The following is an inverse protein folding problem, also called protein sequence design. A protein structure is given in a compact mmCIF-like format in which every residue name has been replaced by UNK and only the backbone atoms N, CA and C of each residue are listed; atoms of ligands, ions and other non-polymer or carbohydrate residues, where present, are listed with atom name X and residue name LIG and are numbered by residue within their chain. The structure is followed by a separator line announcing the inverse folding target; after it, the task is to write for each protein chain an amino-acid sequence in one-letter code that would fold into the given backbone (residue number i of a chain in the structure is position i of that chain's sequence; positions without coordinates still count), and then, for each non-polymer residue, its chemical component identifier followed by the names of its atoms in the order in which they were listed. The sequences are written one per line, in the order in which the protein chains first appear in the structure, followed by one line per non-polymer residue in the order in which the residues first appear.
data_IF_544498865047
#
_entry.id   IF_544498865047
#
_cell.length_a   1.000
_cell.length_b   1.000
_cell.length_c   1.000
_cell.angle_alpha   90.00
_cell.angle_beta   90.00
_cell.angle_gamma   90.00
#
_symmetry.space_group_name_H-M   'P 1'
#
loop_
_entity.id
_entity.type
_entity.pdbx_description
1 polymer ?
#
# COMPACT_ATOMS: atom_id res chain seq x y z
N UNK A 1 -19.42 -0.44 -17.43
CA UNK A 1 -19.70 -0.62 -15.38
C UNK A 1 -20.31 -0.02 -15.01
N UNK A 2 -21.17 -0.52 -13.80
CA UNK A 2 -22.71 -0.02 -13.25
C UNK A 2 -22.18 0.99 -12.70
N UNK A 3 -23.16 2.35 -12.59
CA UNK A 3 -22.72 3.37 -12.03
C UNK A 3 -22.59 3.40 -10.42
N UNK A 4 -22.89 2.39 -9.71
CA UNK A 4 -23.03 1.90 -7.99
C UNK A 4 -21.33 1.59 -8.42
N UNK A 5 -20.93 1.03 -9.29
CA UNK A 5 -19.48 0.21 -9.04
C UNK A 5 -17.57 1.68 -9.15
N UNK A 6 -18.53 2.59 -9.98
CA UNK A 6 -17.82 3.55 -9.82
C UNK A 6 -18.20 4.17 -8.46
N UNK A 7 -19.14 5.03 -7.95
CA UNK A 7 -19.54 5.10 -6.91
C UNK A 7 -18.63 4.79 -5.42
N UNK A 8 -18.86 3.12 -5.48
CA UNK A 8 -18.33 2.50 -4.66
C UNK A 8 -16.52 2.87 -4.67
N UNK A 9 -15.69 2.38 -6.01
CA UNK A 9 -14.52 2.76 -5.97
C UNK A 9 -14.43 4.24 -5.66
N UNK A 10 -15.14 5.30 -5.58
CA UNK A 10 -14.79 7.03 -4.95
C UNK A 10 -15.11 6.71 -3.46
N UNK A 11 -15.77 5.95 -3.14
CA UNK A 11 -16.36 6.33 -1.82
C UNK A 11 -15.13 5.85 -1.26
N UNK A 12 -14.49 4.47 -1.56
CA UNK A 12 -13.08 4.01 -1.05
C UNK A 12 -11.98 4.68 -1.09
N UNK A 13 -11.59 5.25 -2.60
CA UNK A 13 -10.09 6.31 -2.28
C UNK A 13 -10.59 7.64 -1.33
N UNK A 14 -11.72 7.90 -1.24
CA UNK A 14 -12.12 9.12 -0.38
C UNK A 14 -11.74 8.54 1.38
N UNK A 15 -12.48 7.46 1.82
CA UNK A 15 -11.73 6.31 2.42
C UNK A 15 -11.04 6.47 3.01
N UNK A 16 -10.19 5.80 1.89
CA UNK A 16 -8.14 6.14 2.25
C UNK A 16 -8.01 7.15 2.01
N UNK A 17 -8.47 7.56 1.68
CA UNK A 17 -7.59 9.36 1.92
C UNK A 17 -7.96 9.87 2.85
N UNK A 18 -9.20 9.53 3.88
CA UNK A 18 -9.44 10.17 5.15
C UNK A 18 -8.75 9.17 6.49
N UNK A 19 -8.46 8.05 6.19
CA UNK A 19 -8.39 6.93 7.25
C UNK A 19 -6.34 7.76 7.59
N UNK A 20 -6.14 7.60 8.96
CA UNK A 20 -4.98 7.99 9.10
C UNK A 20 -3.90 6.64 9.57
N UNK A 21 -4.68 5.66 10.18
CA UNK A 21 -4.53 4.75 11.14
C UNK A 21 -4.28 3.79 10.32
N UNK A 22 -3.46 3.16 10.04
CA UNK A 22 -2.75 2.03 8.95
C UNK A 22 -3.95 0.41 8.97
N UNK A 23 -3.71 0.61 10.42
CA UNK A 23 -4.32 -0.81 11.13
C UNK A 23 -6.04 -0.75 10.82
N UNK A 24 -6.40 0.53 10.87
CA UNK A 24 -7.96 0.79 9.99
C UNK A 24 -8.39 0.75 8.39
N UNK A 25 -7.49 1.34 7.97
CA UNK A 25 -6.95 1.50 6.16
C UNK A 25 -8.03 -0.55 5.68
N UNK A 26 -6.55 -0.71 5.88
CA UNK A 26 -6.30 -2.18 5.41
C UNK A 26 -8.11 -2.96 5.62
N UNK A 27 -8.52 -2.96 6.69
CA UNK A 27 -9.71 -4.23 6.90
C UNK A 27 -10.88 -2.75 5.65
N UNK A 28 -11.15 -1.83 6.00
CA UNK A 28 -12.31 -1.07 5.27
C UNK A 28 -11.61 -1.29 3.33
N UNK A 29 -10.61 -1.36 2.92
CA UNK A 29 -10.60 -1.60 1.49
C UNK A 29 -11.03 -3.31 1.43
N UNK A 30 -10.62 -4.04 2.59
CA UNK A 30 -10.28 -5.48 2.14
C UNK A 30 -11.91 -5.91 2.60
N UNK A 31 -12.71 -5.08 3.00
CA UNK A 31 -14.69 -5.18 3.15
C UNK A 31 -14.80 -5.25 2.22
N UNK A 32 -14.20 -3.93 1.35
CA UNK A 32 -15.00 -3.28 0.12
C UNK A 32 -14.69 -4.09 -0.95
N UNK A 33 -13.44 -4.27 -1.33
CA UNK A 33 -13.47 -5.38 -2.08
C UNK A 33 -14.36 -6.26 -2.59
N UNK A 34 -14.26 -7.33 -0.88
CA UNK A 34 -14.74 -8.80 -0.61
C UNK A 34 -16.46 -8.51 -1.62
N UNK A 35 -17.44 -7.10 -0.97
CA UNK A 35 -18.52 -6.33 -1.14
C UNK A 35 -18.60 -6.36 -2.81
N UNK A 36 -17.49 -5.57 -3.55
CA UNK A 36 -17.52 -5.43 -4.67
C UNK A 36 -17.23 -7.06 -5.69
N UNK A 37 -16.85 -7.62 -5.14
CA UNK A 37 -16.33 -9.60 -5.59
C UNK A 37 -17.40 -10.42 -5.52
N UNK A 38 -18.07 -9.78 -4.21
CA UNK A 38 -19.19 -10.88 -4.23
C UNK A 38 -18.76 -11.95 -3.74
N UNK A 39 -17.70 -11.69 -3.14
CA UNK A 39 -16.68 -12.61 -2.20
C UNK A 39 -16.74 -12.73 -0.48
N UNK A 40 -16.85 -13.90 -0.37
CA UNK A 40 -16.88 -14.17 1.08
C UNK A 40 -16.07 -14.24 1.84
N UNK A 41 -14.46 -14.68 1.54
CA UNK A 41 -13.51 -14.69 2.39
C UNK A 41 -12.70 -13.90 1.48
N UNK A 42 -11.26 -13.18 2.13
CA UNK A 42 -9.77 -12.52 1.56
C UNK A 42 -8.94 -13.40 2.13
N UNK A 43 -7.93 -13.76 1.94
CA UNK A 43 -6.86 -13.29 3.01
C UNK A 43 -5.52 -13.61 1.97
N UNK A 44 -5.08 -11.78 3.21
CA UNK A 44 -4.05 -10.89 2.86
C UNK A 44 -2.69 -11.76 2.88
N UNK A 45 -1.66 -12.05 2.21
CA UNK A 45 -0.26 -11.94 1.98
C UNK A 45 0.82 -10.76 1.95
N UNK A 46 0.74 -10.01 3.30
CA UNK A 46 1.74 -9.01 3.86
C UNK A 46 3.12 -9.60 3.53
N UNK A 47 3.32 -10.42 4.61
CA UNK A 47 5.09 -10.82 4.82
C UNK A 47 5.57 -11.93 4.24
N UNK A 48 6.58 -12.21 4.10
CA UNK A 48 7.25 -13.19 3.57
C UNK A 48 7.19 -14.84 4.16
N UNK A 49 6.98 -15.67 3.30
CA UNK A 49 6.73 -16.76 4.06
C UNK A 49 7.63 -17.09 5.20
N UNK A 50 7.69 -17.44 5.83
CA UNK A 50 8.36 -17.72 6.71
C UNK A 50 7.71 -18.30 7.71
N UNK A 51 7.99 -19.35 8.49
CA UNK A 51 7.64 -20.35 9.69
C UNK A 51 7.54 -19.55 11.11
N UNK A 52 6.92 -18.22 10.99
CA UNK A 52 6.98 -17.43 12.18
C UNK A 52 5.92 -16.33 12.51
N UNK A 53 4.83 -16.29 10.99
CA UNK A 53 3.98 -15.73 10.94
C UNK A 53 2.51 -16.25 11.58
N UNK A 54 1.91 -15.21 12.43
CA UNK A 54 0.76 -16.17 13.81
C UNK A 54 -0.27 -16.28 12.33
N UNK A 55 -0.30 -17.30 12.58
CA UNK A 55 -1.72 -17.45 11.14
C UNK A 55 -1.89 -17.09 9.93
N UNK A 56 -2.84 -17.25 9.15
CA UNK A 56 -3.22 -16.40 7.78
C UNK A 56 -4.67 -15.53 8.44
N UNK A 57 -4.34 -14.22 8.00
CA UNK A 57 -5.00 -13.06 8.29
C UNK A 57 -6.72 -13.51 7.40
N UNK A 58 -7.43 -13.85 7.83
CA UNK A 58 -8.54 -13.95 7.33
C UNK A 58 -9.98 -13.48 7.35
N UNK A 59 -10.10 -12.36 5.99
CA UNK A 59 -11.23 -11.33 6.16
C UNK A 59 -12.55 -11.89 5.16
N UNK A 60 -13.44 -10.85 6.04
CA UNK A 60 -14.96 -11.04 5.20
C UNK A 60 -15.22 -9.73 5.13
N UNK A 61 -16.55 -9.42 4.21
CA UNK A 61 -17.53 -8.40 4.28
C UNK A 61 -17.58 -7.56 5.60
N UNK A 62 -17.60 -8.44 6.61
CA UNK A 62 -17.66 -7.38 7.98
C UNK A 62 -16.48 -7.25 8.60
N UNK A 63 -15.20 -7.77 8.44
CA UNK A 63 -13.92 -7.28 8.89
C UNK A 63 -13.35 -8.60 9.68
N UNK A 64 -12.48 -8.55 10.10
CA UNK A 64 -11.55 -9.86 10.37
C UNK A 64 -11.80 -10.98 11.12
N UNK A 65 -11.89 -12.08 10.56
CA UNK A 65 -12.38 -13.13 11.04
C UNK A 65 -11.44 -14.11 12.45
N UNK A 66 -12.28 -14.22 13.22
CA UNK A 66 -11.77 -15.33 14.42
C UNK A 66 -11.68 -17.19 13.76
N UNK A 67 -12.22 -17.02 12.31
CA UNK A 67 -12.04 -18.41 11.90
C UNK A 67 -10.52 -18.87 12.21
N UNK A 68 -9.88 -19.92 12.49
CA UNK A 68 -9.29 -20.87 12.56
C UNK A 68 -8.65 -21.23 11.43
N UNK A 69 -7.80 -21.60 10.85
CA UNK A 69 -7.47 -22.51 9.49
C UNK A 69 -6.36 -23.85 10.19
N UNK A 70 -6.57 -24.91 9.82
CA UNK A 70 -5.50 -25.99 10.05
C UNK A 70 -4.14 -25.77 9.45
N UNK A 71 -3.48 -26.78 10.21
CA UNK A 71 -1.99 -25.92 9.48
C UNK A 71 -1.77 -26.71 8.09
N UNK A 72 -2.50 -27.91 8.00
CA UNK A 72 -2.10 -28.79 6.07
C UNK A 72 -2.91 -27.52 5.29
N UNK A 73 -4.47 -26.83 5.68
CA UNK A 73 -4.83 -25.68 4.69
C UNK A 73 -3.86 -24.41 4.71
N UNK A 74 -2.86 -24.34 5.59
CA UNK A 74 -1.94 -22.72 5.68
C UNK A 74 -1.37 -23.36 4.98
N UNK A 75 -0.16 -24.36 4.97
CA UNK A 75 0.75 -24.55 4.39
C UNK A 75 0.49 -24.67 2.61
N UNK A 76 -0.96 -24.98 2.25
CA UNK A 76 -1.81 -25.03 1.12
C UNK A 76 -1.51 -23.95 0.69
N UNK A 77 -2.19 -23.12 1.35
CA UNK A 77 -2.91 -21.79 0.89
C UNK A 77 -1.66 -20.95 0.94
N UNK A 78 -0.11 -21.20 1.70
CA UNK A 78 0.93 -20.93 1.98
C UNK A 78 1.86 -20.96 0.15
N UNK A 79 1.63 -21.66 -0.14
CA UNK A 79 2.48 -22.54 -1.38
C UNK A 79 1.84 -21.54 -2.55
N UNK A 80 0.95 -20.56 -2.89
CA UNK A 80 -0.01 -19.77 -3.86
C UNK A 80 -0.32 -20.43 -4.82
N UNK A 81 -0.11 -21.92 -4.84
CA UNK A 81 -0.48 -22.62 -6.02
C UNK A 81 -1.84 -22.12 -6.49
N UNK A 82 -2.02 -22.54 -7.63
CA UNK A 82 -1.48 -22.38 -8.93
C UNK A 82 -0.82 -20.66 -9.10
N UNK A 83 -1.05 -19.93 -8.46
CA UNK A 83 -1.07 -18.40 -8.92
C UNK A 83 0.36 -17.92 -8.51
N UNK A 84 1.52 -18.24 -7.67
CA UNK A 84 2.72 -18.38 -7.57
C UNK A 84 3.41 -18.84 -9.05
N UNK A 85 3.05 -19.97 -9.75
CA UNK A 85 3.52 -21.08 -10.92
C UNK A 85 3.55 -19.97 -12.10
N UNK A 86 1.77 -19.31 -12.11
CA UNK A 86 1.83 -18.39 -13.45
C UNK A 86 2.35 -17.23 -13.09
N UNK A 87 2.64 -16.58 -12.03
CA UNK A 87 3.25 -15.06 -11.93
C UNK A 87 4.65 -15.18 -11.77
N UNK A 88 5.14 -16.47 -11.45
CA UNK A 88 6.63 -16.65 -12.11
C UNK A 88 7.11 -17.00 -13.60
N UNK A 89 6.37 -17.31 -13.86
CA UNK A 89 6.49 -18.08 -15.50
C UNK A 89 6.21 -16.65 -16.31
N UNK A 90 5.30 -15.94 -16.41
CA UNK A 90 4.66 -14.82 -16.65
C UNK A 90 5.09 -13.59 -16.54
N UNK A 91 5.91 -12.88 -15.19
CA UNK A 91 6.01 -12.01 -14.98
C UNK A 91 4.94 -10.85 -15.01
N UNK A 92 4.10 -10.82 -15.15
CA UNK A 92 2.66 -10.45 -15.10
C UNK A 92 2.14 -9.67 -13.87
N UNK A 93 1.83 -8.89 -13.36
CA UNK A 93 1.40 -8.86 -12.20
C UNK A 93 -0.14 -8.16 -12.54
N UNK A 94 -1.33 -9.55 -12.93
CA UNK A 94 -2.55 -8.79 -13.21
C UNK A 94 -3.24 -9.90 -12.75
N UNK A 95 -4.43 -9.25 -11.84
CA UNK A 95 -5.68 -10.20 -11.55
C UNK A 95 -5.89 -11.33 -12.46
N UNK A 96 -6.17 -12.89 -11.54
CA UNK A 96 -6.32 -13.98 -12.60
C UNK A 96 -6.81 -15.07 -11.51
N UNK A 97 -7.77 -15.58 -12.59
CA UNK A 97 -8.47 -16.81 -11.33
C UNK A 97 -8.16 -18.19 -11.52
N UNK A 98 -7.72 -18.84 -10.38
CA UNK A 98 -6.97 -20.13 -10.63
C UNK A 98 -7.66 -20.96 -11.71
N UNK A 99 -9.09 -20.98 -12.30
CA UNK A 99 -9.15 -21.61 -13.68
C UNK A 99 -8.75 -21.10 -14.92
N UNK A 100 -8.86 -19.62 -14.82
CA UNK A 100 -8.13 -18.86 -16.15
C UNK A 100 -6.68 -19.74 -16.40
N UNK A 101 -5.47 -20.04 -15.18
CA UNK A 101 -4.62 -20.67 -15.18
C UNK A 101 -4.52 -22.21 -15.82
N UNK A 102 -5.30 -22.83 -14.53
CA UNK A 102 -5.12 -24.51 -15.62
C UNK A 102 -6.29 -24.58 -15.95
N UNK A 103 -7.34 -24.12 -16.34
CA UNK A 103 -8.36 -24.67 -16.75
C UNK A 103 -9.53 -25.51 -15.44
N UNK A 104 -10.93 -25.30 -15.68
CA UNK A 104 -11.68 -25.45 -14.82
C UNK A 104 -11.59 -27.39 -14.50
N UNK A 105 -11.64 -28.14 -15.33
CA UNK A 105 -10.71 -29.57 -14.80
C UNK A 105 -9.73 -29.91 -13.62
N UNK A 106 -8.70 -29.35 -13.85
CA UNK A 106 -7.68 -29.25 -13.34
C UNK A 106 -7.55 -28.92 -12.55
N UNK A 107 -8.32 -27.65 -11.67
CA UNK A 107 -8.64 -26.87 -11.07
C UNK A 107 -9.29 -27.70 -9.74
N UNK A 108 -10.72 -28.17 -10.45
CA UNK A 108 -11.59 -28.84 -9.17
C UNK A 108 -10.73 -29.87 -8.56
N UNK A 109 -9.84 -31.13 -9.58
CA UNK A 109 -8.66 -32.15 -8.87
C UNK A 109 -8.01 -31.19 -8.09
N UNK A 110 -7.43 -30.43 -7.69
CA UNK A 110 -6.24 -30.25 -7.34
C UNK A 110 -6.46 -29.83 -5.99
N UNK A 111 -5.30 -29.94 -4.89
CA UNK A 111 -5.61 -30.04 -3.75
C UNK A 111 -5.71 -28.54 -3.38
N UNK A 112 -5.07 -27.03 -4.13
CA UNK A 112 -5.98 -25.90 -3.28
C UNK A 112 -7.12 -25.45 -3.70
N UNK A 113 -8.09 -26.37 -4.85
CA UNK A 113 -9.54 -26.33 -4.87
C UNK A 113 -9.96 -27.15 -3.56
N UNK A 114 -9.79 -28.10 -3.30
CA UNK A 114 -9.98 -28.80 -1.79
C UNK A 114 -9.93 -27.89 -0.82
N UNK A 115 -9.27 -27.72 -0.47
CA UNK A 115 -8.69 -26.41 0.59
C UNK A 115 -9.63 -25.15 0.71
N UNK A 116 -9.81 -24.63 -0.67
CA UNK A 116 -10.80 -23.39 -1.11
C UNK A 116 -12.42 -24.21 -0.49
N UNK A 117 -12.64 -25.18 -0.93
CA UNK A 117 -13.93 -25.48 -0.69
C UNK A 117 -13.74 -26.46 0.74
N UNK A 118 -13.48 -26.51 1.25
CA UNK A 118 -13.44 -27.19 3.33
C UNK A 118 -12.89 -26.09 3.65
N UNK A 119 -11.92 -25.33 3.47
CA UNK A 119 -11.83 -24.58 4.68
C UNK A 119 -12.48 -22.58 4.67
N UNK A 120 -12.80 -22.31 3.00
CA UNK A 120 -13.72 -21.39 2.74
C UNK A 120 -15.41 -21.47 2.01
N UNK A 121 -15.76 -22.94 1.44
CA UNK A 121 -16.55 -23.07 1.15
C UNK A 121 -17.04 -22.50 -0.47
N UNK A 122 -15.65 -22.19 -0.39
CA UNK A 122 -15.25 -21.23 -2.20
C UNK A 122 -15.01 -22.35 -3.43
N UNK A 123 -15.87 -22.17 -4.50
CA UNK A 123 -15.70 -23.00 -5.42
C UNK A 123 -14.69 -22.25 -7.02
N UNK A 124 -14.39 -20.51 -6.24
CA UNK A 124 -13.76 -20.12 -7.25
C UNK A 124 -12.84 -19.33 -6.48
N UNK A 125 -11.68 -19.09 -6.88
CA UNK A 125 -10.21 -18.01 -6.05
C UNK A 125 -9.55 -17.10 -6.99
N UNK A 126 -9.55 -16.12 -6.96
CA UNK A 126 -9.27 -15.09 -7.57
C UNK A 126 -7.56 -14.57 -6.66
N UNK A 127 -6.82 -14.10 -7.35
CA UNK A 127 -5.84 -13.59 -7.12
C UNK A 127 -5.72 -12.33 -7.32
N UNK A 128 -5.09 -11.33 -6.79
CA UNK A 128 -5.19 -9.49 -7.12
C UNK A 128 -3.40 -9.73 -6.24
N UNK A 129 -2.20 -9.17 -7.05
CA UNK A 129 -1.43 -9.46 -6.85
C UNK A 129 -0.88 -7.91 -6.56
N UNK A 130 -0.03 -7.05 -5.75
CA UNK A 130 -0.31 -5.63 -5.00
C UNK A 130 1.29 -5.48 -5.25
N UNK A 131 2.48 -6.37 -4.85
CA UNK A 131 3.60 -6.06 -5.04
C UNK A 131 5.01 -7.15 -5.55
N UNK A 132 5.73 -6.69 -5.63
CA UNK A 132 7.12 -7.41 -6.19
C UNK A 132 7.55 -7.95 -7.60
N UNK A 133 8.95 -7.18 -7.67
CA UNK A 133 9.04 -8.52 -9.34
C UNK A 133 9.91 -9.28 -8.83
N UNK A 134 9.44 -10.93 -8.71
CA UNK A 134 9.88 -12.00 -8.93
C UNK A 134 10.24 -12.81 -7.32
N UNK A 135 9.07 -12.99 -6.57
CA UNK A 135 8.74 -13.39 -5.06
C UNK A 135 10.06 -12.42 -3.56
N UNK A 136 8.76 -12.46 -2.61
CA UNK A 136 7.16 -12.85 -2.96
C UNK A 136 6.33 -12.32 -3.26
N UNK A 137 5.20 -12.77 -3.99
CA UNK A 137 4.32 -12.17 -4.40
C UNK A 137 3.45 -11.83 -3.52
N UNK A 138 3.18 -10.58 -3.10
CA UNK A 138 1.99 -10.00 -1.70
C UNK A 138 0.80 -9.65 -2.51
N UNK A 139 0.00 -9.25 -1.89
CA UNK A 139 -1.41 -9.28 -2.59
C UNK A 139 -2.77 -10.37 -1.70
N UNK A 140 -3.45 -10.27 -2.48
CA UNK A 140 -5.16 -11.00 -2.04
C UNK A 140 -5.46 -12.53 -2.84
N UNK A 141 -5.48 -13.28 -1.87
CA UNK A 141 -6.39 -14.48 -2.38
C UNK A 141 -8.42 -14.25 -2.04
N UNK A 142 -8.96 -14.37 -2.84
CA UNK A 142 -10.05 -13.93 -2.85
C UNK A 142 -10.95 -15.10 -3.19
N UNK A 143 -11.62 -15.62 -2.15
CA UNK A 143 -12.24 -16.88 -2.03
C UNK A 143 -13.84 -16.66 -2.11
N UNK A 144 -14.49 -17.16 -2.97
CA UNK A 144 -16.02 -17.27 -3.68
C UNK A 144 -16.79 -18.13 -3.79
N UNK A 145 -17.99 -18.38 -2.98
CA UNK A 145 -19.01 -19.88 -2.38
C UNK A 145 -19.58 -20.31 -3.89
N UNK A 146 -20.33 -19.47 -4.49
CA UNK A 146 -21.39 -20.21 -5.28
C UNK A 146 -21.03 -19.75 -6.91
N UNK A 147 -20.35 -18.79 -7.38
CA UNK A 147 -20.33 -18.47 -8.13
C UNK A 147 -18.68 -17.82 -8.75
N UNK A 148 -18.01 -18.25 -10.47
CA UNK A 148 -17.17 -17.97 -10.75
C UNK A 148 -17.00 -16.35 -10.94
N UNK A 149 -16.12 -16.39 -11.33
CA UNK A 149 -16.09 -14.93 -11.30
C UNK A 149 -16.28 -14.20 -13.23
N UNK A 150 -16.84 -13.68 -13.10
CA UNK A 150 -16.75 -13.04 -14.16
C UNK A 150 -15.85 -12.02 -14.78
N UNK A 151 -15.98 -12.03 -16.15
CA UNK A 151 -14.97 -10.63 -16.54
C UNK A 151 -15.19 -9.43 -16.15
N UNK A 152 -16.63 -9.08 -15.78
CA UNK A 152 -16.60 -7.63 -14.88
C UNK A 152 -15.82 -7.53 -13.74
N UNK A 153 -16.27 -8.57 -12.10
CA UNK A 153 -15.17 -8.66 -11.31
C UNK A 153 -13.71 -8.53 -11.71
N UNK A 154 -13.19 -9.30 -13.13
CA UNK A 154 -11.86 -8.86 -13.53
C UNK A 154 -11.30 -7.76 -13.61
N UNK A 155 -12.16 -7.02 -14.81
CA UNK A 155 -12.09 -5.63 -14.76
C UNK A 155 -12.21 -4.70 -13.91
N UNK A 156 -13.15 -4.85 -12.94
CA UNK A 156 -12.77 -4.31 -11.24
C UNK A 156 -11.58 -4.81 -10.55
N UNK A 157 -11.22 -5.75 -10.40
CA UNK A 157 -10.27 -5.98 -9.37
C UNK A 157 -8.79 -5.14 -10.32
N UNK A 158 -8.59 -5.41 -11.76
CA UNK A 158 -7.63 -4.66 -12.38
C UNK A 158 -7.72 -3.18 -12.40
N UNK A 159 -8.85 -2.45 -11.86
CA UNK A 159 -8.90 -0.75 -12.07
C UNK A 159 -8.66 -0.49 -10.45
N UNK A 160 -9.16 -1.42 -9.58
CA UNK A 160 -8.52 -1.01 -8.36
C UNK A 160 -7.18 -1.63 -7.66
N UNK A 161 -6.51 -2.55 -8.54
CA UNK A 161 -5.15 -3.10 -8.01
C UNK A 161 -4.50 -1.97 -7.99
N UNK A 162 -3.77 -1.02 -8.66
CA UNK A 162 -2.86 0.35 -8.41
C UNK A 162 -3.58 0.78 -7.57
N UNK A 163 -4.67 1.38 -7.12
CA UNK A 163 -4.51 2.01 -5.47
C UNK A 163 -4.55 1.10 -4.35
N UNK A 164 -5.08 -0.15 -4.12
CA UNK A 164 -4.48 -0.95 -3.18
C UNK A 164 -3.32 -1.04 -3.54
N UNK A 165 -2.31 -1.41 -4.31
CA UNK A 165 -0.81 -1.54 -4.45
C UNK A 165 -0.09 0.04 -3.90
N UNK A 166 -0.66 1.30 -4.11
CA UNK A 166 -0.15 2.65 -3.60
C UNK A 166 -0.34 2.56 -1.74
N UNK A 167 -1.94 1.81 -1.53
CA UNK A 167 -2.05 1.86 -0.12
C UNK A 167 -1.04 1.44 0.81
N UNK A 168 -0.97 -0.39 0.07
CA UNK A 168 0.15 -1.74 0.58
C UNK A 168 1.27 -1.18 0.80
N UNK A 169 2.08 -0.62 -0.49
CA UNK A 169 3.27 0.28 -0.17
C UNK A 169 3.39 1.64 0.85
N UNK A 170 2.26 2.21 0.95
CA UNK A 170 2.02 2.99 1.99
C UNK A 170 2.16 2.96 3.61
N UNK A 171 1.12 1.66 3.54
CA UNK A 171 1.67 1.13 5.03
C UNK A 171 2.43 0.26 5.62
N UNK A 172 3.34 -0.25 4.43
CA UNK A 172 4.69 -1.37 4.55
C UNK A 172 5.64 0.24 4.72
N UNK A 173 5.51 1.23 4.16
CA UNK A 173 6.57 2.44 4.60
C UNK A 173 6.64 3.00 5.87
N UNK A 174 5.23 3.19 6.52
CA UNK A 174 4.74 3.29 7.54
C UNK A 174 5.20 2.49 8.50
N UNK A 175 4.81 0.98 8.77
CA UNK A 175 5.08 0.14 9.65
C UNK A 175 7.15 -0.31 9.85
N UNK A 176 7.77 -0.11 8.98
CA UNK A 176 9.08 -0.23 8.80
C UNK A 176 9.29 1.14 9.20
N UNK A 177 9.25 2.33 9.26
CA UNK A 177 9.49 3.65 10.39
C UNK A 177 9.25 3.24 11.64
N UNK A 178 7.98 2.63 11.84
CA UNK A 178 7.91 2.46 13.20
C UNK A 178 8.19 1.37 13.62
N UNK A 179 9.06 0.56 13.22
CA UNK A 179 9.81 -0.25 13.79
C UNK A 179 11.50 0.40 13.67
N UNK A 180 11.87 0.77 13.42
CA UNK A 180 12.58 1.72 13.11
C UNK A 180 13.17 2.48 14.11
N UNK A 181 12.09 3.05 14.76
CA UNK A 181 12.20 4.00 15.81
C UNK A 181 12.93 2.47 17.69
N UNK A 182 13.51 3.93 18.21
CA UNK A 182 13.97 3.01 19.59
C UNK A 182 12.26 2.56 20.07
N UNK A 183 12.47 1.68 20.91
CA UNK A 183 10.66 1.57 21.97
C UNK A 183 10.64 2.45 22.90
N UNK A 184 11.83 3.26 23.59
CA UNK A 184 11.37 4.20 24.45
C UNK A 184 10.82 5.75 23.24
N UNK A 185 10.94 5.83 22.41
CA UNK A 185 10.38 6.91 21.38
C UNK A 185 8.83 5.97 20.83
N UNK A 186 8.11 4.76 21.15
CA UNK A 186 7.23 4.63 20.45
C UNK A 186 5.93 4.60 21.11
N UNK A 187 5.87 5.18 22.93
CA UNK A 187 5.58 5.47 23.48
C UNK A 187 4.75 7.12 23.17
N UNK A 188 5.97 8.04 22.73
CA UNK A 188 5.81 9.45 22.60
C UNK A 188 5.53 9.34 21.20
N UNK A 189 5.62 8.80 20.24
CA UNK A 189 5.39 9.21 18.48
C UNK A 189 4.05 8.81 18.48
N UNK A 190 3.06 7.87 19.53
CA UNK A 190 2.17 7.71 18.96
C UNK A 190 1.33 8.88 19.41
N UNK A 191 1.47 9.46 20.67
CA UNK A 191 0.56 10.87 21.14
C UNK A 191 0.70 12.03 20.16
N UNK A 192 2.03 12.45 19.59
CA UNK A 192 1.76 13.30 18.80
C UNK A 192 1.30 13.23 17.54
N UNK A 193 1.62 12.68 16.66
CA UNK A 193 1.53 12.00 15.38
C UNK A 193 -0.06 11.96 15.40
N UNK A 194 -0.97 11.92 16.09
CA UNK A 194 -2.68 11.94 16.29
C UNK A 194 -2.87 13.34 16.59
N UNK A 195 -2.80 14.48 16.87
CA UNK A 195 -2.90 15.18 17.20
C UNK A 195 -3.03 16.73 16.15
N UNK A 196 -2.44 16.69 15.58
CA UNK A 196 -2.50 17.64 14.05
C UNK A 196 -3.15 17.45 13.27
N UNK A 197 -4.38 17.71 13.35
CA UNK A 197 -5.66 17.57 12.26
C UNK A 197 -5.41 18.48 11.43
N UNK A 198 -4.98 18.24 9.91
CA UNK A 198 -4.61 19.24 8.84
C UNK A 198 -5.85 18.86 7.62
N UNK A 199 -6.44 20.22 7.17
CA UNK A 199 -7.55 19.46 6.14
C UNK A 199 -7.22 19.27 5.20
N UNK A 200 -7.81 18.56 4.29
CA UNK A 200 -7.44 18.05 2.85
C UNK A 200 -6.61 19.51 1.91
N UNK A 201 -7.13 20.65 2.20
CA UNK A 201 -6.21 21.24 1.32
C UNK A 201 -5.15 22.33 1.88
N UNK A 202 -5.20 21.85 3.48
CA UNK A 202 -3.66 22.08 4.37
C UNK A 202 -2.71 21.23 3.76
N UNK A 203 -2.75 19.70 3.99
CA UNK A 203 -1.87 18.93 3.16
C UNK A 203 -1.34 19.24 1.93
N UNK A 204 -2.61 19.56 1.14
CA UNK A 204 -1.83 20.02 -0.03
C UNK A 204 -1.16 20.85 -0.31
N UNK A 205 -1.76 21.94 0.40
CA UNK A 205 -0.26 22.76 0.58
C UNK A 205 0.82 22.63 1.20
N UNK A 206 1.00 21.96 2.58
CA UNK A 206 1.96 22.01 3.00
C UNK A 206 2.62 20.86 2.33
N UNK A 207 2.07 19.99 1.26
CA UNK A 207 3.02 19.11 0.56
C UNK A 207 4.14 20.19 -1.09
N UNK A 208 3.37 21.09 -1.16
CA UNK A 208 3.52 22.12 -2.12
C UNK A 208 5.17 23.20 -1.66
N UNK A 209 4.98 23.07 -0.35
CA UNK A 209 6.11 23.84 0.69
C UNK A 209 6.73 23.25 0.80
N UNK A 210 6.56 21.57 0.82
CA UNK A 210 7.91 20.79 0.71
C UNK A 210 8.52 20.52 0.08
N UNK A 211 8.20 20.59 -1.59
CA UNK A 211 8.47 21.13 -3.10
C UNK A 211 9.81 22.80 -2.78
N UNK A 212 9.38 23.09 -1.96
CA UNK A 212 10.16 24.17 -1.80
C UNK A 212 9.48 25.96 -2.77
N UNK A 213 8.34 25.21 -3.22
CA UNK A 213 6.80 26.28 -4.18
C UNK A 213 6.76 27.61 -3.19
N UNK A 214 6.90 28.48 -3.93
CA UNK A 214 6.34 29.83 -3.46
C UNK A 214 4.72 29.76 -3.27
N UNK A 215 4.24 30.98 -2.59
CA UNK A 215 3.23 30.79 -2.18
C UNK A 215 2.55 31.54 -3.45
N UNK A 216 2.88 32.27 -4.26
CA UNK A 216 2.24 32.34 -5.87
C UNK A 216 2.20 31.25 -6.40
N UNK A 217 3.66 30.08 -6.82
CA UNK A 217 3.16 29.11 -7.66
C UNK A 217 2.03 28.46 -6.94
N UNK A 218 2.11 28.23 -5.86
CA UNK A 218 1.14 27.48 -4.94
C UNK A 218 -0.05 27.47 -5.78
N UNK A 219 -0.59 28.73 -5.51
CA UNK A 219 -1.73 29.78 -6.00
C UNK A 219 -2.42 29.42 -7.68
N UNK A 220 -1.19 29.38 -8.23
CA UNK A 220 -1.40 28.84 -9.90
C UNK A 220 -1.33 27.60 -9.76
N UNK A 221 -0.84 26.60 -9.06
CA UNK A 221 -1.08 25.07 -9.18
C UNK A 221 -2.45 24.53 -8.95
N UNK A 222 -2.81 25.23 -7.73
CA UNK A 222 -4.10 24.95 -7.03
C UNK A 222 -5.53 25.83 -7.09
N UNK A 223 -5.42 26.95 -8.10
CA UNK A 223 -6.44 27.45 -8.50
C UNK A 223 -6.94 28.60 -7.49
N UNK A 224 -6.19 29.35 -6.83
CA UNK A 224 -6.45 30.26 -5.44
C UNK A 224 -5.20 31.32 -5.51
N UNK A 225 -6.05 31.80 -4.85
CA UNK A 225 -5.62 33.79 -4.31
C UNK A 225 -4.15 32.93 -3.93
N UNK A 226 -3.42 34.41 -4.06
CA UNK A 226 -2.05 33.87 -2.57
C UNK A 226 -2.43 34.47 -1.65
N UNK A 227 -3.82 35.23 -1.30
CA UNK A 227 -3.87 35.44 0.28
C UNK A 227 -4.62 34.38 0.80
N UNK A 228 -4.92 33.56 -0.07
CA UNK A 228 -5.90 32.41 0.50
C UNK A 228 -5.07 31.23 0.46
N UNK A 229 -3.41 31.12 -0.53
CA UNK A 229 -2.41 30.29 0.21
C UNK A 229 -2.01 30.29 1.47
N UNK A 230 -1.60 31.83 1.38
CA UNK A 230 -0.82 32.24 2.67
C UNK A 230 -2.36 31.89 4.32
N UNK A 231 -3.52 31.93 4.22
CA UNK A 231 -4.52 31.78 4.96
C UNK A 231 -4.24 30.47 5.22
N UNK A 232 -4.10 29.35 3.86
CA UNK A 232 -4.21 28.20 4.71
C UNK A 232 -2.59 27.53 5.31
N UNK A 233 -1.48 28.14 5.15
CA UNK A 233 -0.40 28.61 5.53
C UNK A 233 -0.29 28.90 6.98
N UNK A 234 -0.65 30.02 7.40
CA UNK A 234 -0.73 30.18 9.06
C UNK A 234 -2.10 29.50 9.58
N UNK A 235 -2.92 28.86 9.21
CA UNK A 235 -3.84 27.73 9.60
C UNK A 235 -2.78 26.57 10.19
N UNK A 236 -1.78 26.05 8.96
CA UNK A 236 -0.77 25.13 8.74
C UNK A 236 0.18 25.63 10.36
N UNK A 237 0.72 26.21 9.76
CA UNK A 237 1.58 26.96 11.31
C UNK A 237 1.30 27.18 12.81
N UNK A 238 -0.13 27.09 12.78
CA UNK A 238 -0.87 27.74 14.21
C UNK A 238 -0.89 25.76 14.36
N UNK A 239 -1.55 25.15 13.53
CA UNK A 239 -2.09 23.61 13.88
C UNK A 239 -0.63 22.43 14.07
N UNK A 240 0.61 23.08 13.43
CA UNK A 240 2.25 22.44 13.57
C UNK A 240 2.89 23.21 14.84
N UNK A 241 2.50 24.18 16.06
CA UNK A 241 2.76 24.71 16.81
C UNK A 241 3.90 25.84 16.32
N UNK A 242 3.98 25.92 14.98
CA UNK A 242 5.38 26.94 14.47
C UNK A 242 4.74 28.30 14.01
N UNK A 243 6.05 29.12 13.47
CA UNK A 243 5.90 30.32 12.95
C UNK A 243 6.17 30.88 11.90
N UNK A 244 7.45 29.69 11.24
CA UNK A 244 7.93 29.90 10.43
C UNK A 244 7.81 28.73 9.18
N UNK A 245 7.82 29.04 7.84
CA UNK A 245 7.99 28.02 6.89
C UNK A 245 8.62 26.87 7.09
N UNK A 246 10.44 27.01 7.58
CA UNK A 246 11.44 25.70 7.70
C UNK A 246 11.07 25.10 8.62
N UNK A 247 10.62 26.01 9.98
CA UNK A 247 9.89 24.84 11.22
C UNK A 247 8.88 24.27 11.13
N UNK A 248 7.44 24.54 10.29
CA UNK A 248 7.18 24.30 9.67
C UNK A 248 7.37 22.40 8.90
N UNK A 249 7.61 22.95 7.83
CA UNK A 249 8.60 21.66 7.04
C UNK A 249 9.37 20.77 7.99
N UNK A 250 9.86 20.85 8.71
CA UNK A 250 11.11 19.97 9.81
C UNK A 250 10.38 19.47 10.69
N UNK A 251 9.23 20.39 11.00
CA UNK A 251 7.47 19.81 11.97
C UNK A 251 7.20 18.77 10.97
N UNK A 252 6.66 18.90 9.88
CA UNK A 252 5.98 18.43 9.08
C UNK A 252 6.71 17.01 8.84
N UNK A 253 8.14 17.32 8.81
CA UNK A 253 8.83 16.29 8.31
C UNK A 253 9.22 14.81 9.88
N UNK A 254 9.58 15.48 10.92
CA UNK A 254 9.29 14.81 12.06
C UNK A 254 7.88 13.85 12.69
N UNK A 255 6.95 14.50 11.86
CA UNK A 255 5.70 14.17 12.09
C UNK A 255 5.27 13.08 10.65
N UNK A 256 5.98 12.81 10.11
CA UNK A 256 5.81 12.10 8.53
C UNK A 256 4.96 12.54 7.45
N UNK A 257 4.24 13.56 8.27
CA UNK A 257 3.70 14.45 7.27
C UNK A 257 4.32 14.84 5.26
N UNK A 258 5.94 14.95 5.96
CA UNK A 258 6.69 15.40 4.81
C UNK A 258 7.37 14.52 4.35
N UNK A 259 8.20 13.55 3.26
CA UNK A 259 9.22 12.74 3.31
C UNK A 259 10.64 13.59 3.63
N UNK A 260 11.12 12.59 4.40
CA UNK A 260 12.44 13.62 4.55
C UNK A 260 13.48 13.60 3.47
N UNK A 261 14.14 14.86 3.74
CA UNK A 261 15.23 14.46 2.42
C UNK A 261 16.43 13.67 2.63
N UNK A 262 17.04 13.28 3.59
CA UNK A 262 17.64 11.86 4.16
C UNK A 262 17.82 10.59 3.24
N UNK A 263 16.66 10.47 2.46
CA UNK A 263 16.45 9.31 1.38
C UNK A 263 16.86 9.97 0.23
N UNK A 264 17.59 10.84 -0.51
CA UNK A 264 17.46 10.88 -1.45
C UNK A 264 18.99 10.89 -1.89
N UNK A 265 20.04 10.69 -0.76
CA UNK A 265 21.40 10.93 -1.21
C UNK A 265 22.17 9.55 -1.62
N UNK A 266 21.39 8.69 -1.32
CA UNK A 266 22.01 7.25 -1.32
C UNK A 266 21.99 6.60 -2.66
N UNK A 267 21.88 7.42 -3.93
CA UNK A 267 21.73 7.48 -5.24
C UNK A 267 22.39 7.92 -6.18
N UNK A 268 23.57 8.75 -6.24
CA UNK A 268 24.20 9.18 -6.92
C UNK A 268 25.77 9.22 -6.88
N UNK A 269 26.97 8.18 -6.19
CA UNK A 269 28.18 8.38 -6.41
C UNK A 269 28.92 7.18 -6.58
N UNK A 270 28.43 6.14 -7.58
CA UNK A 270 29.80 5.26 -8.12
C UNK A 270 29.52 5.12 -9.68
N UNK A 271 29.80 5.74 -10.66
CA UNK A 271 29.93 5.86 -11.74
C UNK A 271 31.40 7.36 -12.14
N UNK A 272 32.36 7.19 -12.23
CA UNK A 272 32.96 8.26 -12.43
C UNK A 272 34.74 7.97 -12.56
N UNK A 273 35.38 7.55 -12.91
CA UNK A 273 36.94 7.96 -13.46
C UNK A 273 38.42 7.90 -12.35
N UNK A 274 38.60 6.43 -12.87
CA UNK A 274 40.23 6.47 -12.47
C UNK A 274 40.79 7.54 -12.72
N UNK A 275 41.60 8.96 -12.22
CA UNK A 275 42.37 9.53 -12.56
C UNK A 275 43.12 9.16 -11.06
N UNK A 276 44.31 8.55 -11.97
CA UNK A 276 45.76 8.54 -11.19
C UNK A 276 46.26 9.89 -11.04
N UNK A 277 46.42 10.28 -9.82
CA UNK A 277 47.30 11.34 -9.40
C UNK A 277 48.53 10.50 -8.82
N UNK A 278 49.45 11.20 -9.89
CA UNK A 278 51.38 10.28 -9.30
C UNK A 278 51.53 12.18 -9.02
N UNK A 279 52.46 11.95 -7.61
CA UNK A 279 53.19 13.15 -7.13
C UNK A 279 54.11 13.22 -7.77
N UNK A 280 54.19 14.96 -7.77
CA UNK A 280 55.33 15.74 -7.91
C UNK A 280 56.70 15.62 -8.42
N UNK A 281 57.10 16.19 -9.70
CA UNK A 281 58.47 16.69 -9.44
C UNK A 281 58.58 17.59 -9.91
N UNK A 282 59.17 18.56 -9.55
CA UNK A 282 59.42 19.83 -9.39
C UNK A 282 60.67 20.23 -9.65
N UNK A 283 60.93 20.77 -10.90
CA UNK A 283 62.13 21.30 -11.38
C UNK A 283 61.63 22.69 -12.25
N UNK A 284 62.46 23.47 -11.86
CA UNK A 284 62.41 25.29 -12.48
C UNK A 284 63.20 25.07 -13.76
N UNK A 285 62.82 25.31 -15.05
CA UNK A 285 63.32 26.85 -15.54
C UNK A 285 62.58 26.94 -16.87
#
# INVERSE_FOLDING_TARGET
MSERAYEEMLELAVAALHERHHDRLLPLLTGHLLRSLGAGHAIRKAEEWNDGSPGLDVWTPGGMSDRTVDEDAQACIRTGSPFTDFYRATGELVPVTARSITGGRVWRNSEAAAVARETFGASSVLALPLAGRFEPIHGYLVYRQESEFTAEHLAYARRVQPLLAGVEKQCRYLRRWEEALPVADRVGAHETAGNVRLTARETTVLLLLGESLTAASIGRRLGMSVSTVHKHMGSIYRKLGTSDRLSAVLRAQRYGLLPSSAAADSGHAASGTNCRCAPADQDLR
#
